data_IF_284381442997
#
_entry.id   IF_284381442997
#
_cell.length_a   1.000
_cell.length_b   1.000
_cell.length_c   1.000
_cell.angle_alpha   90.00
_cell.angle_beta   90.00
_cell.angle_gamma   90.00
#
_symmetry.space_group_name_H-M   'P 1'
#
loop_
_entity.id
_entity.type
_entity.pdbx_description
1 polymer ?
#
# COMPACT_ATOMS: atom_id res chain seq x y z
N UNK A 1 22.36 19.13 1.76
CA UNK A 1 22.06 18.81 3.18
C UNK A 1 21.47 17.57 2.38
N UNK A 2 22.25 15.77 2.76
CA UNK A 2 22.23 14.78 2.60
C UNK A 2 20.88 14.01 2.62
N UNK A 3 19.66 13.80 1.95
CA UNK A 3 18.71 13.01 1.36
C UNK A 3 18.94 11.61 1.64
N UNK A 4 19.97 10.94 1.86
CA UNK A 4 20.95 9.47 1.39
C UNK A 4 20.25 8.57 2.90
N UNK A 5 19.21 8.89 3.85
CA UNK A 5 19.21 8.57 5.27
C UNK A 5 17.58 8.13 5.65
N UNK A 6 16.99 6.64 5.10
CA UNK A 6 16.16 5.44 5.57
C UNK A 6 16.03 4.47 4.32
N UNK A 7 16.66 3.93 3.74
CA UNK A 7 16.68 2.76 3.37
C UNK A 7 17.15 1.32 4.10
N UNK A 8 16.85 1.86 4.88
CA UNK A 8 17.04 0.59 6.22
C UNK A 8 15.80 -0.11 6.15
N UNK A 9 15.72 -0.74 5.09
CA UNK A 9 14.90 -2.19 4.19
C UNK A 9 14.34 -3.05 5.68
N UNK A 10 13.22 -3.23 6.27
CA UNK A 10 13.31 -4.01 7.40
C UNK A 10 13.74 -5.58 7.25
N UNK A 11 15.03 -5.89 8.27
CA UNK A 11 14.87 -7.12 8.07
C UNK A 11 14.38 -8.29 7.72
N UNK A 12 14.97 -9.47 7.03
CA UNK A 12 14.94 -9.95 6.11
C UNK A 12 13.50 -11.02 6.98
N UNK A 13 13.32 -10.81 8.24
CA UNK A 13 12.23 -12.13 8.86
C UNK A 13 11.26 -11.35 8.79
N UNK A 14 10.67 -10.11 8.34
CA UNK A 14 9.35 -9.91 8.29
C UNK A 14 8.86 -9.81 6.58
N UNK A 15 10.17 -9.41 5.92
CA UNK A 15 10.08 -9.34 4.30
C UNK A 15 8.50 -9.87 3.58
N UNK A 16 8.64 -11.26 4.36
CA UNK A 16 7.94 -12.38 2.96
C UNK A 16 6.67 -12.34 3.76
N UNK A 17 5.96 -11.59 5.25
CA UNK A 17 5.16 -11.85 5.88
C UNK A 17 4.18 -10.14 5.01
N UNK A 18 5.15 -9.29 4.71
CA UNK A 18 4.63 -7.80 4.69
C UNK A 18 4.15 -7.32 3.09
N UNK A 19 5.73 -8.63 2.03
CA UNK A 19 5.65 -9.25 0.78
C UNK A 19 3.74 -9.82 0.84
N UNK A 20 3.74 -10.82 1.43
CA UNK A 20 2.39 -11.38 1.27
C UNK A 20 1.14 -10.65 1.58
N UNK A 21 1.10 -10.12 2.54
CA UNK A 21 0.23 -8.50 2.63
C UNK A 21 -0.26 -7.84 1.56
N UNK A 22 0.92 -6.78 0.80
CA UNK A 22 0.66 -6.56 -0.15
C UNK A 22 0.46 -7.02 -1.40
N UNK A 23 0.64 -8.10 -1.62
CA UNK A 23 0.10 -9.01 -2.50
C UNK A 23 -0.61 -9.90 -2.49
N UNK A 24 -1.33 -9.72 -1.28
CA UNK A 24 -2.87 -10.65 -1.18
C UNK A 24 -3.63 -9.46 -1.20
N UNK A 25 -3.50 -8.36 -0.93
CA UNK A 25 -4.43 -6.96 -1.03
C UNK A 25 -4.46 -6.40 -2.76
N UNK A 26 -3.64 -6.53 -3.27
CA UNK A 26 -3.56 -6.10 -4.77
C UNK A 26 -3.77 -7.55 -5.63
N UNK A 27 -3.74 -8.27 -5.51
CA UNK A 27 -4.16 -9.29 -6.24
C UNK A 27 -5.70 -9.81 -6.13
N UNK A 28 -6.06 -9.76 -5.18
CA UNK A 28 -7.35 -10.14 -4.84
C UNK A 28 -8.52 -9.17 -5.56
N UNK A 29 -7.65 -7.43 -5.21
CA UNK A 29 -8.62 -6.47 -6.19
C UNK A 29 -8.37 -6.61 -7.70
N UNK A 30 -7.18 -7.19 -8.09
CA UNK A 30 -7.16 -7.12 -9.53
C UNK A 30 -8.26 -8.38 -10.28
N UNK A 31 -7.93 -9.07 -8.92
CA UNK A 31 -9.31 -10.44 -9.44
C UNK A 31 -10.94 -9.71 -9.71
N UNK A 32 -11.18 -9.05 -8.46
CA UNK A 32 -12.50 -8.49 -8.32
C UNK A 32 -13.17 -7.79 -8.70
N UNK A 33 -11.87 -6.58 -9.15
CA UNK A 33 -12.27 -5.16 -9.58
C UNK A 33 -12.98 -4.49 -8.80
N UNK A 34 -12.64 -4.60 -7.13
CA UNK A 34 -13.67 -3.96 -6.24
C UNK A 34 -12.33 -3.26 -5.40
N UNK A 35 -12.60 -2.48 -4.76
CA UNK A 35 -11.53 -1.64 -3.61
C UNK A 35 -11.25 -2.95 -2.77
N UNK A 36 -10.35 -3.45 -2.79
CA UNK A 36 -10.05 -4.65 -1.24
C UNK A 36 -9.11 -3.53 0.14
N UNK A 37 -9.73 -4.14 0.91
CA UNK A 37 -8.80 -3.28 1.78
C UNK A 37 -8.54 -4.17 3.00
N UNK A 38 -7.53 -4.53 3.57
CA UNK A 38 -6.34 -5.25 4.73
C UNK A 38 -6.18 -4.61 5.66
N UNK A 39 -5.93 -5.20 6.93
CA UNK A 39 -5.73 -4.38 7.90
C UNK A 39 -4.37 -5.50 8.45
N UNK A 40 -3.44 -5.00 9.06
CA UNK A 40 -2.18 -5.49 9.41
C UNK A 40 -1.80 -4.29 11.00
N UNK A 41 -3.07 -4.90 11.77
CA UNK A 41 -3.07 -5.20 13.16
C UNK A 41 -1.92 -4.31 14.26
N UNK A 42 -1.31 -5.78 14.26
CA UNK A 42 -0.03 -5.90 14.49
C UNK A 42 1.00 -4.64 14.64
N UNK A 43 0.76 -3.97 13.15
CA UNK A 43 1.77 -3.21 13.20
C UNK A 43 0.84 -1.33 12.90
N UNK A 44 -0.27 -1.87 13.43
CA UNK A 44 -1.40 -0.46 12.72
C UNK A 44 -1.51 -0.27 11.51
N UNK A 45 -1.53 -1.19 10.54
CA UNK A 45 -1.74 -0.42 9.29
C UNK A 45 -2.50 -0.99 8.98
N UNK A 46 -3.42 0.22 7.62
CA UNK A 46 -4.75 -0.77 6.31
C UNK A 46 -3.71 0.01 5.48
N UNK A 47 -3.86 -1.23 4.67
CA UNK A 47 -4.08 -0.80 3.25
C UNK A 47 -5.29 -1.41 2.39
N UNK A 48 -5.29 -0.18 1.45
CA UNK A 48 -5.97 -0.52 0.52
C UNK A 48 -5.41 -0.28 -0.97
N UNK A 49 -6.03 -1.19 -1.63
CA UNK A 49 -5.92 -1.14 -3.32
C UNK A 49 -7.23 -0.52 -4.28
N UNK A 50 -7.26 -0.14 -5.11
CA UNK A 50 -8.47 0.44 -5.93
C UNK A 50 -7.79 0.20 -7.15
N UNK A 51 -8.69 -0.15 -8.33
CA UNK A 51 -8.76 0.02 -9.73
C UNK A 51 -9.18 1.72 -10.35
N UNK A 52 -8.81 2.33 -10.68
CA UNK A 52 -9.56 3.28 -10.25
C UNK A 52 -8.89 4.30 -12.11
N UNK A 53 -9.78 3.92 -13.24
CA UNK A 53 -9.78 3.54 -14.23
C UNK A 53 -8.86 3.35 -15.26
N UNK A 54 -7.76 4.05 -15.51
CA UNK A 54 -6.73 3.67 -15.86
C UNK A 54 -5.02 3.78 -15.48
N UNK A 55 -5.05 3.83 -13.89
CA UNK A 55 -4.41 3.66 -12.63
C UNK A 55 -4.97 2.74 -11.45
N UNK A 56 -3.78 2.22 -11.36
CA UNK A 56 -4.09 1.44 -9.62
C UNK A 56 -3.56 2.12 -8.97
N UNK A 57 -4.23 2.47 -7.39
CA UNK A 57 -4.39 3.39 -6.33
C UNK A 57 -3.64 2.48 -5.16
N UNK A 58 -2.78 2.37 -4.68
CA UNK A 58 -2.49 1.73 -3.11
C UNK A 58 -2.87 2.99 -2.51
N UNK A 59 -3.21 3.19 -0.93
CA UNK A 59 -3.60 4.15 0.05
C UNK A 59 -3.09 3.06 1.02
N UNK A 60 -2.29 3.50 1.91
CA UNK A 60 -1.82 3.23 3.12
C UNK A 60 -2.69 4.47 4.33
N UNK A 61 -3.18 3.35 5.28
CA UNK A 61 -3.66 4.18 6.56
C UNK A 61 -3.41 3.67 8.05
N UNK A 62 -3.72 4.45 8.95
CA UNK A 62 -3.33 4.20 10.28
C UNK A 62 -4.74 3.37 10.59
N UNK A 63 -4.46 1.97 11.13
CA UNK A 63 -5.59 1.57 11.73
C UNK A 63 -6.01 2.18 13.26
N UNK A 64 -5.70 2.88 14.24
CA UNK A 64 -6.05 3.36 15.50
C UNK A 64 -6.92 4.45 14.88
N UNK A 65 -6.68 5.45 13.70
CA UNK A 65 -7.30 6.53 13.53
C UNK A 65 -8.81 6.08 12.25
N UNK A 66 -8.47 4.93 11.87
CA UNK A 66 -9.35 4.63 10.79
C UNK A 66 -10.71 4.23 10.87
N UNK A 67 -11.74 5.01 10.66
CA UNK A 67 -13.56 4.70 10.60
C UNK A 67 -13.67 3.64 9.50
N UNK A 68 -14.70 2.93 10.34
CA UNK A 68 -14.76 1.49 9.29
C UNK A 68 -16.50 2.05 9.22
N UNK A 69 -16.89 2.39 9.74
CA UNK A 69 -18.53 3.28 9.98
C UNK A 69 -19.21 3.52 8.21
N UNK A 70 -20.30 2.30 8.12
CA UNK A 70 -20.97 2.45 6.77
C UNK A 70 -21.75 3.38 6.54
N UNK A 71 -21.53 3.44 5.42
CA UNK A 71 -22.16 4.76 5.14
C UNK A 71 -21.38 5.94 3.79
N UNK A 72 -20.12 6.63 3.92
CA UNK A 72 -19.64 6.92 2.87
C UNK A 72 -18.03 5.94 2.77
N UNK A 73 -18.02 6.78 1.40
CA UNK A 73 -16.50 6.23 0.58
C UNK A 73 -15.24 6.25 1.64
N UNK A 74 -14.19 5.04 1.75
CA UNK A 74 -13.22 4.95 2.36
C UNK A 74 -12.44 6.55 2.49
N UNK A 75 -12.01 6.64 1.76
CA UNK A 75 -11.26 7.96 1.18
C UNK A 75 -11.90 9.36 2.11
N UNK A 76 -13.38 9.40 2.33
CA UNK A 76 -13.77 10.77 2.60
C UNK A 76 -14.23 10.94 3.90
N UNK A 77 -13.51 9.54 4.36
CA UNK A 77 -13.27 10.09 6.02
C UNK A 77 -12.22 9.40 6.72
N UNK A 78 -11.54 9.09 5.62
CA UNK A 78 -9.97 8.16 6.37
C UNK A 78 -8.96 9.23 5.15
N UNK A 79 -8.38 9.69 6.68
CA UNK A 79 -7.03 10.48 5.34
C UNK A 79 -6.05 9.59 5.38
N UNK A 80 -5.02 9.40 4.18
CA UNK A 80 -4.68 8.18 4.09
C UNK A 80 -3.26 9.04 4.45
N UNK A 81 -2.18 8.12 5.41
CA UNK A 81 -0.90 8.50 5.37
C UNK A 81 0.49 8.56 3.96
N UNK A 82 0.03 7.66 3.22
CA UNK A 82 0.56 7.49 1.76
C UNK A 82 -0.33 7.18 0.89
N UNK A 83 -0.48 7.61 -0.41
CA UNK A 83 -0.82 7.38 -1.69
C UNK A 83 -0.11 7.15 -2.66
N UNK A 84 -0.01 6.41 -3.60
CA UNK A 84 0.63 5.87 -4.70
C UNK A 84 -0.39 5.98 -5.57
N UNK A 85 -0.32 6.13 -6.77
CA UNK A 85 -0.93 5.85 -8.54
C UNK A 85 0.20 5.56 -8.99
N UNK A 86 -0.51 4.45 -9.77
CA UNK A 86 0.54 3.77 -10.63
C UNK A 86 -0.35 3.61 -12.15
N UNK A 87 0.17 4.41 -13.08
CA UNK A 87 -0.84 4.23 -14.41
C UNK A 87 -0.30 3.13 -15.12
N UNK A 88 -0.98 2.59 -15.84
CA UNK A 88 -0.72 0.85 -16.65
C UNK A 88 -0.40 0.80 -17.86
N UNK A 89 -0.22 2.64 -18.40
CA UNK A 89 -0.09 2.88 -19.89
C UNK A 89 0.90 3.32 -19.74
N UNK A 90 1.24 4.32 -18.64
CA UNK A 90 2.45 5.11 -18.37
C UNK A 90 3.34 4.89 -17.36
N UNK A 91 3.97 3.89 -17.30
CA UNK A 91 4.82 3.16 -15.80
C UNK A 91 5.55 4.11 -15.79
N UNK A 92 6.02 5.11 -16.11
CA UNK A 92 7.25 6.12 -15.30
C UNK A 92 6.38 7.25 -15.21
N UNK A 93 4.84 7.49 -15.26
CA UNK A 93 3.98 8.21 -13.98
C UNK A 93 3.61 7.68 -13.00
N UNK A 94 4.30 7.35 -12.12
CA UNK A 94 3.85 7.04 -10.57
C UNK A 94 3.80 8.63 -9.68
N UNK A 95 2.48 8.65 -9.01
CA UNK A 95 1.98 9.98 -8.80
C UNK A 95 2.04 9.30 -6.81
N UNK A 96 2.65 9.83 -6.28
CA UNK A 96 3.37 9.54 -4.92
C UNK A 96 3.26 10.57 -4.03
N UNK A 97 2.24 10.22 -3.09
CA UNK A 97 2.28 11.64 -1.90
C UNK A 97 1.77 10.62 -0.21
N UNK A 98 2.78 11.86 0.43
CA UNK A 98 3.37 11.00 1.99
C UNK A 98 2.47 12.59 3.07
N UNK A 99 2.08 12.35 4.15
CA UNK A 99 1.32 12.90 5.09
C UNK A 99 2.43 12.89 5.86
N UNK A 100 3.46 13.67 5.62
CA UNK A 100 4.68 13.70 6.61
C UNK A 100 4.34 13.97 8.04
N UNK A 101 3.57 14.82 8.17
CA UNK A 101 3.65 15.39 9.87
C UNK A 101 2.50 13.94 10.30
N UNK A 102 2.18 13.26 9.97
CA UNK A 102 1.43 12.51 10.49
C UNK A 102 2.24 10.85 10.69
N UNK A 103 3.14 11.00 9.34
CA UNK A 103 4.15 9.51 9.47
C UNK A 103 5.00 9.87 10.78
N UNK A 104 5.33 11.34 11.26
CA UNK A 104 6.26 11.49 12.15
C UNK A 104 5.61 10.67 13.70
N UNK A 105 4.33 11.05 14.07
CA UNK A 105 3.59 10.23 15.42
C UNK A 105 3.79 8.80 14.78
N UNK A 106 3.90 7.91 13.92
CA UNK A 106 4.05 6.40 14.28
C UNK A 106 5.21 6.14 15.04
N UNK A 107 5.21 5.38 15.49
CA UNK A 107 6.13 4.70 16.58
C UNK A 107 7.12 4.01 15.82
N UNK A 108 8.49 3.79 16.34
CA UNK A 108 9.86 3.46 15.41
C UNK A 108 9.33 2.26 14.33
N UNK A 109 8.74 1.19 15.56
CA UNK A 109 7.95 0.04 14.86
C UNK A 109 7.55 -0.12 13.56
N UNK A 110 6.46 0.56 14.04
CA UNK A 110 5.22 0.74 12.80
C UNK A 110 6.20 1.65 11.88
N UNK A 111 7.04 2.49 11.67
CA UNK A 111 7.23 3.84 10.64
C UNK A 111 8.22 2.75 9.81
N UNK A 112 9.10 1.55 10.36
CA UNK A 112 9.83 0.62 9.38
C UNK A 112 8.96 -0.34 8.31
N UNK A 113 7.69 -0.72 8.86
CA UNK A 113 6.81 -1.74 8.32
C UNK A 113 6.30 -0.67 7.67
N UNK A 114 5.40 0.85 8.09
CA UNK A 114 5.12 1.46 7.31
C UNK A 114 5.36 1.39 5.46
N UNK A 115 6.84 1.96 5.73
CA UNK A 115 8.16 2.25 4.49
C UNK A 115 7.79 1.28 3.88
N UNK A 116 8.27 0.15 4.23
CA UNK A 116 8.50 -1.24 3.62
C UNK A 116 7.24 -1.49 2.89
N UNK A 117 5.94 -1.45 3.30
CA UNK A 117 4.42 -1.63 2.89
C UNK A 117 4.36 -0.44 1.52
N UNK A 118 5.11 0.69 1.81
CA UNK A 118 4.37 2.05 1.03
C UNK A 118 5.90 1.52 -0.64
N UNK A 119 7.19 0.80 -0.32
CA UNK A 119 7.71 0.70 -1.00
C UNK A 119 7.20 -0.91 -2.05
N UNK A 120 6.75 -1.44 -1.68
CA UNK A 120 6.20 -2.64 -2.25
C UNK A 120 4.83 -2.20 -2.70
N UNK A 121 4.07 -1.21 -2.35
CA UNK A 121 2.86 -0.74 -2.98
C UNK A 121 3.66 0.37 -4.37
N UNK A 122 4.81 0.81 -4.40
CA UNK A 122 4.87 1.24 -5.94
C UNK A 122 5.87 -0.03 -6.65
N UNK A 123 6.51 -0.53 -5.99
CA UNK A 123 7.77 -1.13 -7.01
C UNK A 123 6.90 -2.60 -7.73
N UNK A 124 5.89 -3.24 -7.37
CA UNK A 124 5.15 -4.49 -7.63
C UNK A 124 5.17 -4.39 -8.90
N UNK A 125 5.60 -5.71 -9.54
CA UNK A 125 4.93 -5.83 -11.15
C UNK A 125 4.08 -6.60 -11.13
N UNK A 126 3.13 -6.66 -11.97
CA UNK A 126 1.96 -7.70 -12.58
C UNK A 126 2.15 -8.39 -13.68
N UNK A 127 1.96 -10.00 -13.38
CA UNK A 127 2.68 -10.89 -14.38
C UNK A 127 0.80 -11.56 -14.48
N UNK A 128 0.88 -12.17 -15.63
CA UNK A 128 -0.81 -13.15 -16.08
C UNK A 128 0.26 -14.78 -15.61
N UNK A 129 -0.50 -15.43 -14.86
CA UNK A 129 -0.07 -16.89 -14.89
C UNK A 129 -0.43 -17.67 -15.87
N UNK A 130 0.32 -19.13 -16.04
CA UNK A 130 -0.31 -19.81 -17.32
C UNK A 130 -1.87 -20.69 -16.93
N UNK A 131 -2.05 -20.03 -15.48
CA UNK A 131 -3.32 -20.17 -14.84
C UNK A 131 -4.53 -19.42 -14.92
N UNK A 132 -4.07 -18.55 -15.99
CA UNK A 132 -5.23 -17.64 -16.28
C UNK A 132 -5.44 -16.02 -15.21
N UNK A 133 -4.55 -16.62 -13.84
CA UNK A 133 -4.65 -15.00 -12.76
C UNK A 133 -3.40 -14.63 -12.82
N UNK A 134 -3.98 -13.13 -12.69
CA UNK A 134 -2.51 -11.94 -12.05
C UNK A 134 -2.30 -12.32 -10.84
N UNK A 135 -0.39 -12.21 -11.01
CA UNK A 135 -0.12 -11.99 -10.11
C UNK A 135 0.86 -11.41 -9.54
N UNK A 136 1.23 -10.70 -8.42
CA UNK A 136 2.09 -9.77 -7.92
C UNK A 136 3.82 -10.04 -7.67
N UNK A 137 4.22 -9.63 -7.99
CA UNK A 137 6.05 -9.76 -8.01
C UNK A 137 7.08 -8.73 -7.60
N UNK A 138 7.83 -8.96 -7.15
CA UNK A 138 8.96 -7.48 -7.19
C UNK A 138 10.04 -7.88 -8.16
#
# INVERSE_FOLDING_TARGET
MALAKKEEIVETRHMKELKNFVARTLELMLSSREVTLNVFEKYDIVLVFSWEGDFIKGAVYQWSTFNTTTGRTINSRNKPLFISRRYLKNKEKTNIHYDEKRIRELTRQNLDVFYTVCELSKNFKIKLTPRKSLKCFW
#
